data_IF_527783947744
#
_entry.id   IF_527783947744
#
_cell.length_a   1.000
_cell.length_b   1.000
_cell.length_c   1.000
_cell.angle_alpha   90.00
_cell.angle_beta   90.00
_cell.angle_gamma   90.00
#
_symmetry.space_group_name_H-M   'P 1'
#
loop_
_entity.id
_entity.type
_entity.pdbx_description
1 polymer ?
#
# COMPACT_ATOMS: atom_id res chain seq x y z
N UNK A 1 -2.35 -3.65 38.98
CA UNK A 1 -1.56 -4.45 38.57
C UNK A 1 -1.13 -5.58 38.65
N UNK A 2 -1.71 -6.92 38.47
CA UNK A 2 -0.97 -7.84 39.19
C UNK A 2 0.10 -9.10 39.32
N UNK A 3 1.11 -7.90 38.58
CA UNK A 3 3.00 -8.23 38.95
C UNK A 3 3.01 -9.70 38.09
N UNK A 4 1.91 -10.12 37.25
CA UNK A 4 2.01 -11.11 36.37
C UNK A 4 1.44 -12.45 36.86
N UNK A 5 1.09 -12.55 38.02
CA UNK A 5 0.11 -13.94 38.54
C UNK A 5 -1.43 -13.87 37.94
N UNK A 6 -1.47 -14.96 37.01
CA UNK A 6 -3.01 -15.21 36.48
C UNK A 6 -3.93 -15.83 37.57
N UNK A 7 -4.86 -15.48 37.02
CA UNK A 7 -5.88 -16.11 37.84
C UNK A 7 -6.63 -17.45 36.77
N UNK A 8 -7.14 -18.62 37.85
CA UNK A 8 -8.16 -19.38 36.96
C UNK A 8 -9.11 -18.69 35.95
N UNK A 9 -9.85 -17.50 36.01
CA UNK A 9 -10.18 -16.89 34.95
C UNK A 9 -9.50 -16.28 34.13
N UNK A 10 -8.20 -16.09 34.53
CA UNK A 10 -7.64 -15.22 33.03
C UNK A 10 -7.21 -16.42 32.59
N UNK A 11 -7.04 -17.85 32.46
CA UNK A 11 -7.01 -18.88 31.66
C UNK A 11 -8.06 -19.27 30.90
N UNK A 12 -8.93 -19.23 31.65
CA UNK A 12 -10.21 -19.50 31.44
C UNK A 12 -10.57 -18.10 29.58
N UNK A 13 -10.54 -16.94 30.36
CA UNK A 13 -10.50 -16.31 29.33
C UNK A 13 -9.89 -15.95 27.88
N UNK A 14 -8.59 -16.51 28.30
CA UNK A 14 -7.45 -16.80 27.35
C UNK A 14 -7.73 -17.78 26.43
N UNK A 15 -8.50 -19.07 27.02
CA UNK A 15 -8.35 -20.52 26.14
C UNK A 15 -9.74 -19.97 25.29
N UNK A 16 -10.98 -19.18 25.74
CA UNK A 16 -12.21 -18.81 24.83
C UNK A 16 -11.28 -18.09 23.93
N UNK A 17 -10.31 -17.01 24.37
CA UNK A 17 -9.81 -16.68 23.46
C UNK A 17 -9.15 -16.99 21.87
N UNK A 18 -8.31 -18.21 22.38
CA UNK A 18 -7.21 -18.58 21.45
C UNK A 18 -8.57 -19.53 20.58
N UNK A 19 -9.75 -20.21 21.24
CA UNK A 19 -10.51 -20.75 20.38
C UNK A 19 -11.26 -20.23 19.60
N UNK A 20 -11.88 -18.56 19.75
CA UNK A 20 -11.99 -17.72 18.87
C UNK A 20 -11.30 -17.10 17.72
N UNK A 21 -10.25 -17.22 18.25
CA UNK A 21 -8.93 -17.27 17.04
C UNK A 21 -9.02 -17.72 15.66
N UNK A 22 -8.93 -18.96 16.58
CA UNK A 22 -9.25 -20.66 15.33
C UNK A 22 -10.35 -20.68 14.53
N UNK A 23 -11.14 -20.25 14.74
CA UNK A 23 -12.89 -20.41 14.81
C UNK A 23 -12.75 -19.40 13.44
N UNK A 24 -12.32 -18.06 14.12
CA UNK A 24 -11.91 -16.75 12.97
C UNK A 24 -10.84 -17.40 12.26
N UNK A 25 -10.07 -17.50 12.05
CA UNK A 25 -9.51 -18.41 11.10
C UNK A 25 -9.59 -19.42 10.30
N UNK A 26 -10.66 -20.73 11.01
CA UNK A 26 -10.90 -21.44 9.55
C UNK A 26 -12.40 -20.95 9.04
N UNK A 27 -12.77 -19.84 9.06
CA UNK A 27 -14.03 -19.04 8.71
C UNK A 27 -13.31 -18.51 7.56
N UNK A 28 -11.72 -17.69 7.60
CA UNK A 28 -11.43 -16.76 6.61
C UNK A 28 -9.88 -17.47 6.15
N UNK A 29 -9.45 -18.40 6.95
CA UNK A 29 -8.18 -19.37 5.45
C UNK A 29 -8.31 -20.39 5.57
N UNK A 30 -9.35 -21.11 6.13
CA UNK A 30 -10.13 -22.36 5.51
C UNK A 30 -8.63 -23.35 5.65
N UNK A 31 -8.68 -24.61 5.45
CA UNK A 31 -7.26 -24.98 5.27
C UNK A 31 -6.21 -25.02 6.38
N UNK A 32 -5.96 -23.81 5.98
CA UNK A 32 -4.33 -23.52 6.81
C UNK A 32 -5.21 -23.09 8.25
N UNK A 33 -6.16 -22.78 8.44
CA UNK A 33 -6.42 -22.22 10.14
C UNK A 33 -6.29 -24.10 10.53
N UNK A 34 -6.50 -26.00 9.49
CA UNK A 34 -6.23 -26.56 10.27
C UNK A 34 -4.47 -26.95 10.26
N UNK A 35 -4.30 -26.29 9.89
CA UNK A 35 -2.54 -26.63 9.94
C UNK A 35 -2.40 -25.96 10.77
N UNK A 36 -2.48 -25.24 10.98
CA UNK A 36 -2.08 -24.01 12.62
C UNK A 36 -2.66 -24.77 13.76
N UNK A 37 -3.78 -25.57 13.83
CA UNK A 37 -4.52 -26.42 14.93
C UNK A 37 -3.29 -27.46 14.77
N UNK A 38 -2.85 -27.78 13.53
CA UNK A 38 -1.60 -29.43 13.96
C UNK A 38 -0.76 -28.77 14.58
N UNK A 39 -0.18 -27.70 14.48
CA UNK A 39 1.14 -27.12 14.77
C UNK A 39 0.58 -26.52 16.58
N UNK A 40 -0.74 -26.22 16.86
CA UNK A 40 -0.81 -25.73 17.99
C UNK A 40 -1.18 -27.23 19.05
N UNK A 41 -1.39 -28.37 18.93
CA UNK A 41 -1.66 -29.37 18.98
C UNK A 41 -0.33 -30.45 19.21
N UNK A 42 0.77 -30.27 18.14
CA UNK A 42 1.84 -30.62 18.64
C UNK A 42 2.75 -30.01 19.87
N UNK A 43 2.07 -28.49 20.44
CA UNK A 43 3.20 -28.57 21.71
C UNK A 43 2.43 -29.08 22.99
N UNK A 44 1.42 -30.13 22.93
CA UNK A 44 0.94 -30.85 23.99
C UNK A 44 1.37 -32.49 23.68
N UNK A 45 1.78 -32.86 22.70
CA UNK A 45 1.70 -34.18 21.87
C UNK A 45 3.56 -34.60 21.86
N UNK A 46 4.59 -33.52 22.10
CA UNK A 46 5.63 -33.26 22.03
C UNK A 46 6.27 -34.54 22.41
N UNK A 47 5.96 -35.33 23.81
CA UNK A 47 6.41 -35.93 24.19
C UNK A 47 6.23 -37.71 23.35
N UNK A 48 5.11 -37.55 22.39
CA UNK A 48 4.57 -38.84 22.09
C UNK A 48 5.91 -38.84 20.85
N UNK A 49 6.21 -38.23 20.58
CA UNK A 49 6.86 -38.07 19.13
C UNK A 49 8.33 -38.12 19.06
N UNK A 50 8.70 -39.44 18.49
CA UNK A 50 10.07 -40.28 18.22
C UNK A 50 11.22 -38.86 17.49
N UNK A 51 12.31 -39.27 17.59
CA UNK A 51 13.41 -39.01 16.83
C UNK A 51 13.32 -37.11 17.13
N UNK A 52 13.78 -36.72 16.04
CA UNK A 52 13.88 -34.92 15.95
C UNK A 52 13.32 -34.27 16.08
N UNK A 53 12.18 -34.34 16.17
CA UNK A 53 10.66 -33.91 16.35
C UNK A 53 9.99 -34.33 17.66
N UNK A 54 10.94 -35.06 18.30
CA UNK A 54 10.01 -34.89 20.10
C UNK A 54 10.89 -33.65 20.88
N UNK A 55 9.92 -32.97 21.60
CA UNK A 55 10.10 -32.25 22.82
C UNK A 55 9.25 -32.54 24.13
N UNK A 56 9.90 -32.01 24.62
CA UNK A 56 8.99 -32.08 26.42
C UNK A 56 7.24 -31.33 26.03
N UNK A 57 6.97 -31.84 26.36
CA UNK A 57 5.45 -31.59 26.05
C UNK A 57 5.29 -30.25 27.13
N UNK A 58 4.16 -29.31 26.65
CA UNK A 58 4.21 -28.34 27.09
C UNK A 58 2.41 -28.50 28.11
N UNK A 59 2.41 -27.42 29.16
CA UNK A 59 1.34 -27.82 30.25
C UNK A 59 0.29 -26.52 29.30
N UNK A 60 -1.16 -26.92 29.64
CA UNK A 60 -2.11 -26.14 29.11
C UNK A 60 -1.89 -24.53 29.34
N UNK A 61 -1.54 -24.46 30.83
CA UNK A 61 -1.01 -22.86 31.57
C UNK A 61 -0.30 -22.18 30.85
N UNK A 62 0.78 -22.81 30.16
CA UNK A 62 1.76 -22.14 29.51
C UNK A 62 1.44 -22.08 28.09
N UNK A 63 0.81 -22.80 27.36
CA UNK A 63 0.73 -22.69 26.07
C UNK A 63 -0.45 -21.77 25.75
N UNK A 64 -1.38 -21.73 26.45
CA UNK A 64 -2.72 -20.39 26.65
C UNK A 64 -1.93 -18.95 27.26
N UNK A 65 -0.86 -19.40 27.79
CA UNK A 65 -0.22 -17.79 28.33
C UNK A 65 0.32 -17.09 27.27
N UNK A 66 1.33 -18.35 26.57
CA UNK A 66 2.27 -17.23 25.63
C UNK A 66 1.38 -17.20 24.45
N UNK A 67 0.04 -18.07 24.41
CA UNK A 67 -0.43 -17.53 22.93
C UNK A 67 -1.42 -16.38 23.34
N UNK A 68 -1.91 -15.92 24.33
CA UNK A 68 -2.88 -15.16 24.46
C UNK A 68 -2.29 -13.74 25.06
N UNK A 69 -1.77 -14.07 26.49
CA UNK A 69 -1.32 -12.73 27.60
C UNK A 69 0.38 -12.65 26.87
N UNK A 70 0.87 -13.49 26.50
CA UNK A 70 2.42 -13.37 25.27
C UNK A 70 1.98 -12.10 24.48
N UNK A 71 3.56 -11.37 24.30
CA UNK A 71 4.14 -10.84 23.10
C UNK A 71 4.34 -11.07 21.69
N UNK A 72 4.36 -12.64 22.03
CA UNK A 72 4.92 -13.28 20.88
C UNK A 72 3.62 -14.15 20.01
N UNK A 73 2.36 -14.41 21.04
CA UNK A 73 1.24 -14.80 20.69
C UNK A 73 0.00 -14.11 19.75
N UNK A 74 -1.09 -14.54 20.28
CA UNK A 74 -1.91 -13.74 18.86
C UNK A 74 -1.75 -12.42 19.32
N UNK A 75 -1.57 -11.96 20.24
CA UNK A 75 -1.48 -10.20 20.30
C UNK A 75 -0.40 -10.03 20.04
N UNK A 76 0.51 -10.45 19.31
CA UNK A 76 2.16 -10.26 18.90
C UNK A 76 2.33 -9.34 17.97
N UNK A 77 3.45 -9.60 17.31
CA UNK A 77 3.91 -8.57 16.26
C UNK A 77 2.64 -8.58 15.07
N UNK A 78 2.84 -9.82 14.58
CA UNK A 78 1.59 -9.41 13.48
C UNK A 78 0.01 -8.81 13.62
N UNK A 79 -0.60 -8.97 14.81
CA UNK A 79 -1.64 -8.08 15.24
C UNK A 79 -1.23 -6.52 15.44
N UNK A 80 -0.11 -6.53 16.03
CA UNK A 80 -0.03 -5.01 16.47
C UNK A 80 0.32 -3.95 15.12
N UNK A 81 1.14 -4.79 14.04
CA UNK A 81 1.81 -4.28 12.74
C UNK A 81 0.62 -4.05 11.91
N UNK A 82 -0.36 -5.26 11.93
CA UNK A 82 -1.81 -5.24 11.11
C UNK A 82 -3.05 -4.01 12.14
N UNK A 83 -3.03 -3.67 12.94
CA UNK A 83 -3.31 -2.58 13.78
C UNK A 83 -3.08 -1.14 13.92
N UNK A 84 -2.21 -1.20 13.32
CA UNK A 84 -1.32 0.38 13.19
C UNK A 84 -1.04 0.31 11.84
N UNK A 85 0.28 -0.21 11.29
CA UNK A 85 0.95 0.08 10.10
C UNK A 85 -0.39 -0.11 8.77
N UNK A 86 -0.77 -1.63 9.01
CA UNK A 86 -1.46 -2.12 7.52
C UNK A 86 -2.23 -1.03 7.61
N UNK A 87 -3.59 -1.30 8.66
CA UNK A 87 -4.61 0.14 8.66
C UNK A 87 -4.48 1.42 8.19
N UNK A 88 -3.53 2.16 8.33
CA UNK A 88 -2.98 3.02 8.09
C UNK A 88 -2.73 3.75 6.42
N UNK A 89 -1.95 2.66 6.39
CA UNK A 89 -1.30 2.10 4.93
C UNK A 89 -2.55 1.94 3.88
N UNK A 90 -3.54 1.08 4.41
CA UNK A 90 -4.55 0.30 3.29
C UNK A 90 -5.69 1.39 3.45
N UNK A 91 -5.45 2.80 4.42
CA UNK A 91 -6.48 3.70 4.21
C UNK A 91 -5.93 5.09 3.39
N UNK A 92 -4.73 4.99 3.65
CA UNK A 92 -4.30 6.11 2.21
C UNK A 92 -4.01 5.12 1.05
N UNK A 93 -4.04 4.25 0.81
CA UNK A 93 -4.40 3.70 -0.67
C UNK A 93 -5.37 3.53 -1.33
N UNK A 94 -6.91 3.65 -0.71
CA UNK A 94 -8.39 3.94 -0.66
C UNK A 94 -8.28 5.86 -0.87
N UNK A 95 -7.29 6.35 -0.27
CA UNK A 95 -7.75 8.10 -0.10
C UNK A 95 -6.99 8.13 -1.94
N UNK A 96 -5.71 7.64 -1.92
CA UNK A 96 -5.11 8.04 -3.17
C UNK A 96 -6.09 7.25 -4.11
N UNK A 97 -6.54 6.05 -4.53
CA UNK A 97 -7.56 5.54 -4.84
C UNK A 97 -8.76 6.58 -5.39
N UNK A 98 -9.47 7.29 -4.54
CA UNK A 98 -10.54 8.39 -4.84
C UNK A 98 -10.24 9.56 -5.27
N UNK A 99 -9.00 9.91 -4.85
CA UNK A 99 -8.19 11.03 -5.66
C UNK A 99 -8.28 11.17 -7.25
N UNK A 100 -8.40 10.03 -7.92
CA UNK A 100 -8.04 9.64 -8.94
C UNK A 100 -6.56 9.04 -9.46
N UNK A 101 -5.95 8.97 -8.72
CA UNK A 101 -4.77 8.32 -8.80
C UNK A 101 -4.57 6.99 -9.21
N UNK A 102 -5.41 6.45 -9.74
CA UNK A 102 -5.81 5.27 -10.53
C UNK A 102 -5.44 5.27 -12.57
N UNK A 103 -6.21 6.21 -12.66
CA UNK A 103 -6.04 6.75 -13.80
C UNK A 103 -4.78 7.54 -14.16
N UNK A 104 -4.35 8.46 -13.22
CA UNK A 104 -3.22 8.77 -13.60
C UNK A 104 -2.26 8.07 -13.91
N UNK A 105 -1.96 7.12 -12.87
CA UNK A 105 -0.94 6.24 -13.58
C UNK A 105 -1.11 5.30 -14.32
N UNK A 106 -2.52 4.81 -14.96
CA UNK A 106 -2.86 4.15 -15.87
C UNK A 106 -2.33 5.02 -17.30
N UNK A 107 -2.81 6.40 -17.23
CA UNK A 107 -2.08 7.45 -18.46
C UNK A 107 -0.79 7.09 -18.72
N UNK A 108 -0.31 7.12 -17.11
CA UNK A 108 1.08 7.55 -17.12
C UNK A 108 1.94 6.43 -17.40
N UNK A 109 1.71 4.85 -17.46
CA UNK A 109 2.30 3.75 -17.99
C UNK A 109 2.21 3.51 -19.51
N UNK A 110 0.62 4.21 -19.54
CA UNK A 110 0.39 4.27 -21.36
C UNK A 110 1.38 5.63 -22.05
N UNK A 111 1.95 6.33 -21.64
CA UNK A 111 2.82 7.09 -21.73
C UNK A 111 3.96 6.44 -22.26
N UNK A 112 4.51 6.17 -21.27
CA UNK A 112 5.76 5.77 -20.77
C UNK A 112 6.07 4.50 -22.06
N UNK A 113 5.35 3.79 -22.10
CA UNK A 113 5.91 2.11 -22.94
C UNK A 113 4.28 1.63 -23.46
N UNK A 114 3.93 2.54 -23.74
CA UNK A 114 2.52 2.32 -24.32
C UNK A 114 2.68 2.13 -26.05
N UNK A 115 3.94 2.74 -27.16
CA UNK A 115 4.19 2.70 -27.99
C UNK A 115 5.39 1.76 -28.55
N UNK A 116 5.59 0.91 -27.25
CA UNK A 116 6.67 -0.03 -27.76
C UNK A 116 6.17 -1.13 -27.82
N UNK A 117 6.81 -2.20 -28.60
CA UNK A 117 6.62 -3.76 -28.94
C UNK A 117 5.90 -4.28 -27.99
N UNK A 118 4.43 -4.72 -27.73
CA UNK A 118 3.65 -5.55 -26.84
C UNK A 118 3.46 -4.66 -25.67
N UNK A 119 3.19 -3.31 -26.24
CA UNK A 119 2.91 -2.02 -25.02
C UNK A 119 1.68 -2.10 -24.36
N UNK A 120 0.99 -3.00 -24.55
CA UNK A 120 -0.78 -2.90 -23.89
C UNK A 120 -0.01 -4.11 -22.23
N UNK A 121 0.40 -4.83 -22.90
CA UNK A 121 1.53 -5.67 -21.51
C UNK A 121 2.33 -5.39 -20.69
N UNK A 122 3.31 -4.51 -21.41
CA UNK A 122 4.01 -3.36 -20.30
C UNK A 122 3.52 -2.50 -19.71
N UNK A 123 2.11 -1.91 -20.28
CA UNK A 123 1.61 -0.70 -19.60
C UNK A 123 0.65 -1.46 -18.46
N UNK A 124 0.86 -2.92 -18.60
CA UNK A 124 0.07 -3.31 -17.65
C UNK A 124 1.16 -3.45 -16.17
N UNK A 125 1.97 -3.84 -16.85
CA UNK A 125 3.51 -4.29 -15.63
C UNK A 125 3.51 -2.91 -15.27
N UNK A 126 4.04 -1.83 -15.63
CA UNK A 126 4.32 -0.56 -15.33
C UNK A 126 2.95 -0.05 -14.27
N UNK A 127 2.21 -0.13 -14.73
CA UNK A 127 0.78 0.39 -13.63
C UNK A 127 0.46 -0.70 -12.56
N UNK A 128 0.40 -2.02 -12.96
CA UNK A 128 0.44 -2.59 -11.64
C UNK A 128 1.93 -2.67 -10.95
N UNK A 129 2.79 -2.03 -11.46
CA UNK A 129 4.12 -2.10 -10.30
C UNK A 129 3.88 -0.35 -9.68
N UNK A 130 3.59 0.18 -9.92
CA UNK A 130 3.01 2.11 -9.40
C UNK A 130 2.09 1.53 -8.45
N UNK A 131 0.94 1.05 -9.07
CA UNK A 131 -0.24 0.69 -8.25
C UNK A 131 0.23 -0.09 -6.96
N UNK A 132 0.61 -1.20 -6.85
CA UNK A 132 1.11 -1.97 -6.09
C UNK A 132 1.91 -1.78 -4.97
N UNK A 133 3.16 -0.73 -5.70
CA UNK A 133 3.80 -0.25 -4.15
C UNK A 133 3.16 0.86 -3.77
N UNK A 134 1.77 0.86 -3.93
CA UNK A 134 0.90 1.76 -2.79
C UNK A 134 -0.23 1.58 -2.29
N UNK A 135 -1.11 0.48 -2.88
CA UNK A 135 -1.76 -0.77 -2.28
C UNK A 135 -1.21 -2.11 -1.06
N UNK A 136 0.03 -2.52 -1.79
CA UNK A 136 0.33 -3.24 -1.43
C UNK A 136 -0.24 -4.51 -1.50
N UNK A 137 -1.38 -5.08 -2.04
CA UNK A 137 -1.89 -6.24 -2.08
C UNK A 137 -2.17 -6.58 -3.54
N UNK A 138 -1.55 -7.72 -4.08
CA UNK A 138 -1.50 -8.13 -5.18
C UNK A 138 -3.04 -8.64 -5.14
N UNK A 139 -3.87 -8.91 -5.02
CA UNK A 139 -5.39 -8.92 -5.27
C UNK A 139 -6.29 -7.74 -5.31
N UNK A 140 -5.78 -6.69 -4.43
CA UNK A 140 -6.37 -5.12 -4.78
C UNK A 140 -5.63 -4.54 -5.81
N UNK A 141 -4.63 -5.34 -5.80
CA UNK A 141 -4.37 -4.57 -7.37
C UNK A 141 -4.67 -5.29 -8.52
N UNK A 142 -4.54 -6.30 -9.16
CA UNK A 142 -5.46 -7.31 -9.88
C UNK A 142 -6.57 -6.97 -10.18
N UNK A 143 -7.87 -6.61 -9.06
CA UNK A 143 -8.64 -5.73 -9.37
C UNK A 143 -8.97 -4.35 -9.58
N UNK A 144 -7.83 -3.31 -9.68
CA UNK A 144 -8.10 -2.44 -9.84
C UNK A 144 -7.56 -2.06 -11.44
N UNK A 145 -6.20 -2.80 -11.73
CA UNK A 145 -5.62 -2.74 -12.78
C UNK A 145 -5.76 -3.52 -13.55
N UNK A 146 -6.43 -4.57 -13.08
CA UNK A 146 -6.27 -6.07 -14.26
C UNK A 146 -7.96 -5.64 -15.40
N UNK A 147 -8.91 -4.55 -14.31
CA UNK A 147 -9.90 -4.51 -14.89
C UNK A 147 -9.72 -3.62 -16.63
N UNK A 148 -8.77 -2.81 -16.11
CA UNK A 148 -8.18 -2.28 -17.47
C UNK A 148 -7.22 -2.48 -18.73
N UNK A 149 -6.49 -3.22 -18.04
CA UNK A 149 -5.34 -3.70 -18.79
C UNK A 149 -5.53 -5.02 -19.30
N UNK A 150 -6.11 -6.28 -18.33
CA UNK A 150 -6.65 -7.53 -19.32
C UNK A 150 -7.64 -7.08 -20.43
N UNK A 151 -8.68 -6.84 -20.52
CA UNK A 151 -9.11 -6.51 -21.91
C UNK A 151 -8.45 -5.81 -22.65
N UNK A 152 -7.26 -4.42 -22.66
CA UNK A 152 -6.29 -3.83 -23.34
C UNK A 152 -5.22 -5.22 -24.12
N UNK A 153 -4.77 -5.95 -23.49
CA UNK A 153 -4.04 -7.32 -23.68
C UNK A 153 -4.86 -8.07 -24.93
N UNK A 154 -5.65 -8.29 -24.01
CA UNK A 154 -6.69 -9.10 -25.17
C UNK A 154 -6.74 -8.34 -26.50
N UNK A 155 -7.33 -7.22 -26.44
CA UNK A 155 -7.85 -6.30 -28.05
C UNK A 155 -6.65 -6.69 -29.26
N UNK A 156 -5.37 -7.10 -28.09
CA UNK A 156 -4.33 -6.37 -29.23
C UNK A 156 -3.74 -7.88 -29.30
N UNK A 157 -4.29 -8.88 -29.11
CA UNK A 157 -4.06 -10.21 -29.62
C UNK A 157 -3.31 -11.14 -28.60
N UNK A 158 -3.10 -10.59 -27.06
CA UNK A 158 -2.47 -11.57 -26.34
C UNK A 158 -3.49 -12.81 -25.85
N UNK A 159 -3.52 -14.07 -25.34
CA UNK A 159 -4.03 -14.82 -25.13
C UNK A 159 -4.61 -14.52 -23.64
N UNK A 160 -6.03 -14.75 -23.63
CA UNK A 160 -6.36 -14.12 -22.15
C UNK A 160 -5.88 -14.81 -21.03
N UNK A 161 -5.15 -16.33 -21.36
CA UNK A 161 -4.64 -16.64 -20.06
C UNK A 161 -3.16 -16.47 -19.85
N UNK A 162 -2.22 -15.57 -20.83
CA UNK A 162 -1.47 -14.86 -20.47
C UNK A 162 -1.82 -13.44 -20.36
N UNK A 163 -2.60 -12.62 -20.31
CA UNK A 163 -3.18 -11.35 -20.01
C UNK A 163 -3.25 -11.63 -18.82
N UNK A 164 -4.25 -12.84 -18.15
CA UNK A 164 -4.55 -12.83 -16.75
C UNK A 164 -3.10 -12.65 -15.75
N UNK A 165 -1.99 -13.58 -16.63
CA UNK A 165 -0.94 -14.19 -16.02
C UNK A 165 0.22 -13.23 -15.65
N UNK A 166 0.13 -12.18 -16.88
CA UNK A 166 1.09 -11.22 -16.62
C UNK A 166 0.27 -10.40 -15.69
N UNK A 167 -1.08 -9.78 -15.58
CA UNK A 167 -1.22 -8.97 -14.56
C UNK A 167 -1.11 -9.85 -13.17
N UNK A 168 -1.37 -10.85 -12.72
CA UNK A 168 -1.65 -11.65 -11.46
C UNK A 168 0.43 -11.47 -11.25
N UNK A 169 1.41 -11.83 -12.19
CA UNK A 169 2.44 -11.84 -11.66
C UNK A 169 2.84 -10.12 -11.53
N UNK A 170 2.54 -8.97 -12.49
CA UNK A 170 2.87 -8.05 -12.57
C UNK A 170 2.42 -7.22 -10.62
N UNK A 171 1.03 -7.71 -10.69
CA UNK A 171 0.73 -7.54 -9.38
C UNK A 171 0.81 -7.77 -7.40
N UNK A 172 1.28 -9.07 -7.99
CA UNK A 172 2.17 -9.93 -6.95
C UNK A 172 3.52 -8.77 -7.06
N UNK A 173 4.22 -8.35 -7.72
CA UNK A 173 5.49 -7.75 -7.45
C UNK A 173 5.48 -6.33 -6.60
N UNK A 174 4.29 -5.72 -6.27
CA UNK A 174 3.67 -4.52 -5.42
C UNK A 174 3.96 -5.12 -3.86
N UNK A 175 3.47 -6.68 -3.30
CA UNK A 175 3.59 -7.04 -1.88
C UNK A 175 5.17 -6.41 -1.58
N UNK A 176 6.53 -6.14 -2.43
CA UNK A 176 7.88 -6.05 -1.90
C UNK A 176 8.38 -4.86 -2.77
N UNK A 177 7.37 -4.19 -3.67
CA UNK A 177 7.91 -2.70 -4.37
C UNK A 177 7.64 -1.82 -3.19
N UNK A 178 8.84 -1.24 -3.02
CA UNK A 178 8.68 0.02 -2.14
C UNK A 178 7.80 1.09 -2.93
N UNK A 179 7.57 2.07 -2.13
CA UNK A 179 7.78 2.44 -0.48
C UNK A 179 6.77 1.58 0.97
N UNK A 180 5.60 1.33 0.00
CA UNK A 180 4.89 0.67 1.30
C UNK A 180 5.03 -0.76 1.25
N UNK A 181 5.07 -1.26 0.29
CA UNK A 181 5.18 -2.66 0.24
C UNK A 181 3.70 -3.42 0.62
N UNK A 182 3.65 -4.41 0.80
CA UNK A 182 3.09 -5.46 1.81
C UNK A 182 3.15 -5.64 3.80
N UNK A 183 2.11 -6.11 4.08
CA UNK A 183 2.34 -6.42 5.33
C UNK A 183 3.99 -6.91 5.86
N UNK A 184 3.90 -7.74 5.16
CA UNK A 184 5.61 -8.76 5.51
C UNK A 184 6.79 -7.56 5.67
N UNK A 185 6.96 -6.33 4.66
CA UNK A 185 7.62 -5.16 5.30
C UNK A 185 7.84 -4.87 6.43
N UNK A 186 6.38 -4.58 7.05
CA UNK A 186 6.42 -4.04 8.37
C UNK A 186 6.54 -4.95 9.38
N UNK A 187 6.16 -6.47 9.27
CA UNK A 187 6.77 -7.80 10.01
C UNK A 187 8.52 -7.75 10.23
N UNK A 188 8.71 -7.63 8.74
CA UNK A 188 10.21 -7.96 8.55
C UNK A 188 11.27 -6.99 9.32
N UNK A 189 10.54 -5.71 9.42
CA UNK A 189 11.36 -4.47 9.86
C UNK A 189 10.82 -4.57 11.57
N UNK A 190 10.17 -5.23 11.91
CA UNK A 190 9.67 -5.31 13.62
C UNK A 190 10.70 -6.31 14.21
N UNK A 191 10.39 -7.53 13.27
CA UNK A 191 11.59 -8.64 13.55
C UNK A 191 12.65 -8.30 13.68
N UNK A 192 13.18 -7.58 12.90
CA UNK A 192 14.86 -7.21 12.18
C UNK A 192 15.36 -6.30 13.90
N UNK A 193 14.31 -5.83 13.94
CA UNK A 193 14.53 -4.38 14.83
C UNK A 193 15.37 -2.86 14.16
N UNK A 194 15.15 -3.04 13.12
CA UNK A 194 15.39 -2.12 11.97
C UNK A 194 14.66 -1.11 11.39
N UNK A 195 15.00 0.02 11.28
CA UNK A 195 14.13 1.03 10.89
C UNK A 195 13.12 0.60 9.62
N UNK A 196 12.39 0.91 9.39
CA UNK A 196 11.32 0.27 8.04
C UNK A 196 11.75 0.47 6.94
N UNK A 197 12.49 2.27 6.68
CA UNK A 197 13.54 2.65 5.95
C UNK A 197 14.41 1.80 5.61
N UNK A 198 15.38 0.77 5.89
CA UNK A 198 16.37 0.01 5.65
C UNK A 198 16.19 -0.97 4.78
N UNK A 199 14.96 -1.79 5.51
CA UNK A 199 13.94 -2.94 4.64
C UNK A 199 13.29 -2.60 3.12
N UNK A 200 12.90 -1.11 2.83
CA UNK A 200 12.42 -0.77 1.88
C UNK A 200 13.57 -0.78 1.05
N UNK A 201 14.38 -0.11 1.51
CA UNK A 201 16.21 0.22 0.39
C UNK A 201 16.61 -1.10 0.04
N UNK A 202 16.68 -2.30 1.10
CA UNK A 202 16.96 -3.24 0.46
C UNK A 202 16.17 -3.88 -0.23
N UNK A 203 14.64 -4.27 0.08
CA UNK A 203 13.64 -4.24 -1.06
C UNK A 203 13.83 -3.94 -2.27
N UNK A 204 14.22 -2.60 -2.46
CA UNK A 204 14.23 -1.57 -4.27
C UNK A 204 15.15 -2.64 -5.02
N UNK A 205 15.85 -3.28 -4.92
CA UNK A 205 16.96 -4.51 -5.81
C UNK A 205 16.19 -5.16 -6.18
N UNK A 206 15.74 -6.08 -5.62
CA UNK A 206 14.69 -7.14 -5.94
C UNK A 206 13.83 -7.13 -7.08
N UNK A 207 12.56 -5.89 -6.08
CA UNK A 207 11.73 -5.33 -6.79
C UNK A 207 12.16 -4.66 -7.97
N UNK A 208 13.19 -3.99 -7.98
CA UNK A 208 13.31 -3.77 -9.91
C UNK A 208 14.01 -4.53 -10.57
N UNK A 209 14.67 -5.88 -10.01
CA UNK A 209 14.90 -6.83 -10.89
C UNK A 209 13.70 -7.84 -11.14
N UNK A 210 12.57 -7.99 -10.57
CA UNK A 210 11.67 -8.66 -10.82
C UNK A 210 10.47 -7.97 -11.99
N UNK A 211 10.54 -6.13 -11.57
CA UNK A 211 9.46 -6.13 -12.97
C UNK A 211 10.93 -5.63 -14.15
N UNK A 212 12.00 -5.77 -13.97
CA UNK A 212 12.52 -5.83 -15.19
C UNK A 212 12.56 -7.46 -15.51
N UNK A 213 12.44 -8.33 -14.91
CA UNK A 213 12.51 -9.47 -15.96
C UNK A 213 11.15 -10.01 -16.50
N UNK A 214 9.98 -9.25 -15.92
CA UNK A 214 8.58 -9.38 -16.08
C UNK A 214 8.78 -8.66 -17.35
N UNK A 215 9.13 -7.48 -17.76
CA UNK A 215 9.31 -6.50 -18.50
C UNK A 215 9.79 -7.18 -20.53
N UNK A 216 10.68 -7.71 -19.64
CA UNK A 216 12.00 -8.76 -20.57
C UNK A 216 10.97 -9.30 -21.21
N UNK A 217 10.46 -10.35 -20.32
CA UNK A 217 9.66 -11.36 -20.69
C UNK A 217 8.19 -11.42 -21.64
N UNK A 218 7.33 -10.49 -20.55
CA UNK A 218 6.43 -9.56 -22.20
C UNK A 218 7.56 -8.94 -23.02
N UNK A 219 8.12 -8.29 -23.14
CA UNK A 219 8.60 -8.09 -24.26
C UNK A 219 8.89 -9.19 -25.23
N UNK A 220 10.11 -10.12 -25.04
CA UNK A 220 9.89 -10.99 -25.84
C UNK A 220 8.37 -12.03 -26.78
N UNK A 221 7.81 -11.86 -25.49
CA UNK A 221 6.37 -12.86 -26.04
C UNK A 221 5.76 -12.14 -27.10
N UNK A 222 5.68 -10.75 -26.91
CA UNK A 222 5.66 -9.36 -27.70
C UNK A 222 6.09 -9.79 -29.48
N UNK A 223 6.99 -9.65 -28.74
CA UNK A 223 8.11 -10.38 -30.43
C UNK A 223 7.93 -11.36 -31.58
N UNK A 224 7.40 -12.39 -30.50
CA UNK A 224 7.39 -13.94 -31.11
C UNK A 224 5.94 -13.59 -31.78
N UNK A 225 5.31 -13.08 -31.47
CA UNK A 225 3.73 -12.86 -31.68
C UNK A 225 4.03 -11.85 -32.76
N UNK A 226 4.80 -11.31 -32.79
CA UNK A 226 4.46 -9.97 -34.49
C UNK A 226 3.80 -8.55 -33.49
N UNK A 227 3.64 -8.80 -32.04
CA UNK A 227 2.50 -7.42 -31.98
C UNK A 227 3.40 -6.47 -31.81
N UNK A 228 2.61 -5.08 -32.61
CA UNK A 228 3.00 -4.13 -32.33
C UNK A 228 2.66 -2.66 -31.20
N UNK A 229 3.25 -2.03 -31.21
CA UNK A 229 2.76 -0.85 -30.07
C UNK A 229 1.26 -0.34 -30.19
N UNK A 230 0.91 0.02 -29.23
CA UNK A 230 -0.92 1.25 -29.59
C UNK A 230 -0.51 2.11 -30.32
N UNK A 231 -1.21 2.70 -30.74
CA UNK A 231 -1.37 3.78 -32.12
C UNK A 231 -1.21 5.30 -31.22
N UNK A 232 -0.69 6.10 -31.68
CA UNK A 232 0.15 7.57 -31.10
C UNK A 232 -1.59 8.24 -30.73
N UNK A 233 -2.62 7.74 -31.68
CA UNK A 233 -3.96 8.35 -31.02
C UNK A 233 -4.54 8.13 -29.63
N UNK A 234 -4.35 6.69 -29.17
CA UNK A 234 -4.41 5.96 -28.29
C UNK A 234 -3.91 6.09 -26.94
N UNK A 235 -2.57 7.34 -26.95
CA UNK A 235 -1.62 7.53 -26.20
C UNK A 235 -1.81 8.68 -25.50
N UNK A 236 -1.85 9.46 -24.75
CA UNK A 236 -2.14 10.51 -23.75
C UNK A 236 -0.67 11.14 -23.89
N UNK A 237 -0.77 12.26 -24.26
CA UNK A 237 0.25 13.20 -24.75
C UNK A 237 1.11 13.36 -22.78
N UNK A 238 2.24 12.67 -22.65
CA UNK A 238 3.12 13.08 -21.55
C UNK A 238 3.19 14.56 -20.62
N UNK A 239 3.26 15.20 -21.39
CA UNK A 239 3.09 16.50 -20.98
C UNK A 239 1.68 16.66 -20.25
N UNK A 240 0.42 16.73 -21.27
CA UNK A 240 -0.88 17.12 -20.49
C UNK A 240 -1.34 16.34 -19.05
N UNK A 241 -0.82 15.10 -19.51
CA UNK A 241 -0.88 14.03 -17.97
C UNK A 241 -0.05 14.73 -17.05
N UNK A 242 0.96 15.07 -17.21
CA UNK A 242 2.05 14.91 -15.79
C UNK A 242 1.54 16.98 -15.57
N UNK A 243 0.72 17.94 -16.27
CA UNK A 243 0.31 19.19 -16.40
C UNK A 243 -1.11 18.81 -15.40
N UNK A 244 -2.05 17.97 -15.51
CA UNK A 244 -3.45 18.10 -15.33
C UNK A 244 -3.36 17.29 -13.88
N UNK A 245 -2.67 16.14 -13.69
CA UNK A 245 -2.48 15.26 -12.81
C UNK A 245 -1.61 14.86 -11.91
N UNK A 246 0.09 15.79 -12.26
CA UNK A 246 1.14 15.62 -11.62
C UNK A 246 0.96 15.83 -10.10
N UNK A 247 0.00 16.55 -9.61
CA UNK A 247 -0.15 16.91 -8.34
C UNK A 247 -0.91 15.65 -7.30
N UNK A 248 -0.77 14.82 -7.92
CA UNK A 248 -1.29 13.61 -7.24
C UNK A 248 -0.50 12.38 -6.83
N UNK A 249 0.93 12.77 -7.33
CA UNK A 249 2.45 12.61 -6.95
C UNK A 249 2.35 13.34 -5.18
N UNK A 250 2.34 14.18 -5.25
CA UNK A 250 2.51 15.02 -4.13
C UNK A 250 2.30 14.33 -2.40
N UNK A 251 1.16 13.53 -1.94
CA UNK A 251 1.07 12.71 -1.16
C UNK A 251 1.98 11.86 -1.43
N UNK A 252 2.74 10.42 -1.68
CA UNK A 252 3.84 9.94 -2.41
C UNK A 252 4.66 10.12 -1.99
N UNK A 253 5.24 11.72 -2.11
CA UNK A 253 6.85 12.57 -2.30
C UNK A 253 6.65 12.72 -0.78
N UNK A 254 5.60 13.23 -0.31
CA UNK A 254 5.03 13.44 1.43
C UNK A 254 5.71 12.06 2.47
N UNK A 255 5.04 11.10 1.84
CA UNK A 255 5.30 9.89 2.40
C UNK A 255 6.46 9.76 2.53
N UNK A 256 7.35 9.85 1.51
CA UNK A 256 8.75 9.46 1.42
C UNK A 256 9.63 9.94 2.00
N UNK A 257 9.08 11.57 1.91
CA UNK A 257 10.18 12.30 2.46
C UNK A 257 10.29 12.18 4.02
N UNK A 258 9.14 12.42 5.05
CA UNK A 258 8.69 11.84 6.25
C UNK A 258 9.02 10.95 6.84
N UNK A 259 9.45 9.58 6.15
CA UNK A 259 10.20 8.13 6.28
C UNK A 259 11.48 8.47 6.28
N UNK A 260 12.22 9.34 5.06
CA UNK A 260 13.64 9.27 4.86
C UNK A 260 14.04 10.44 6.18
N UNK A 261 13.05 11.28 6.75
CA UNK A 261 14.06 12.70 7.69
C UNK A 261 13.25 12.01 9.14
N UNK A 262 13.05 10.69 9.21
CA UNK A 262 12.66 9.72 10.29
C UNK A 262 11.68 9.49 11.34
N UNK A 263 10.97 9.77 10.77
CA UNK A 263 9.57 10.36 11.25
C UNK A 263 8.81 8.88 11.11
N UNK A 264 8.40 8.42 11.95
CA UNK A 264 7.34 7.14 11.94
C UNK A 264 7.07 6.95 10.99
N UNK A 265 6.27 5.40 10.09
CA UNK A 265 5.82 5.25 9.14
C UNK A 265 4.32 5.60 9.63
N UNK A 266 3.93 5.34 10.34
CA UNK A 266 2.41 5.64 11.54
C UNK A 266 2.10 7.35 10.94
N UNK A 267 3.28 7.95 11.20
CA UNK A 267 2.91 9.35 10.95
C UNK A 267 2.92 9.98 9.67
N UNK A 268 4.06 9.59 9.07
CA UNK A 268 4.16 9.48 7.55
C UNK A 268 2.74 9.12 6.68
N UNK A 269 2.15 8.11 6.76
CA UNK A 269 0.96 7.64 6.53
C UNK A 269 -0.23 8.72 6.44
N UNK A 270 0.01 8.81 8.01
CA UNK A 270 -1.49 9.87 8.09
C UNK A 270 -1.32 11.42 8.12
N UNK A 271 0.07 11.62 8.08
CA UNK A 271 0.04 12.84 7.42
C UNK A 271 -0.20 13.25 5.51
N UNK A 272 0.13 11.96 4.99
CA UNK A 272 0.23 11.62 3.38
C UNK A 272 -1.76 11.71 3.44
N UNK A 273 -1.99 11.38 4.36
CA UNK A 273 -3.98 10.95 3.68
C UNK A 273 -4.04 12.56 3.86
N UNK A 274 -3.94 13.15 4.51
CA UNK A 274 -4.22 14.86 4.80
C UNK A 274 -3.58 15.43 3.26
N UNK A 275 -2.76 15.29 2.91
CA UNK A 275 -1.92 15.80 1.96
C UNK A 275 -2.73 15.20 1.12
N UNK A 276 -3.20 14.05 0.33
CA UNK A 276 -3.93 13.38 -0.83
C UNK A 276 -5.40 14.23 -0.35
N UNK A 277 -6.04 14.65 0.21
CA UNK A 277 -6.84 15.73 0.54
C UNK A 277 -6.62 17.16 0.40
N UNK A 278 -5.51 17.36 1.09
CA UNK A 278 -5.27 18.98 0.40
C UNK A 278 -4.79 19.57 -0.98
N UNK A 279 -3.91 18.03 -1.56
CA UNK A 279 -3.51 18.27 -2.95
C UNK A 279 -4.71 18.47 -4.25
N UNK A 280 -6.12 17.73 -3.67
CA UNK A 280 -7.32 17.92 -4.66
C UNK A 280 -8.17 18.67 -4.48
N UNK A 281 -8.10 19.07 -3.42
CA UNK A 281 -8.90 20.46 -2.88
C UNK A 281 -8.01 21.72 -3.33
N UNK A 282 -6.48 22.23 -3.26
CA UNK A 282 -6.13 23.17 -3.76
C UNK A 282 -6.01 23.69 -4.65
N UNK A 283 -6.20 22.85 -6.16
CA UNK A 283 -5.95 23.65 -7.16
C UNK A 283 -8.00 24.19 -7.70
N UNK A 284 -8.72 23.92 -6.98
CA UNK A 284 -10.41 24.46 -6.58
C UNK A 284 -10.03 25.95 -6.03
N UNK A 285 -9.84 25.59 -4.60
CA UNK A 285 -9.60 27.06 -3.65
C UNK A 285 -8.75 28.08 -4.59
N UNK A 286 -7.35 27.73 -5.42
CA UNK A 286 -6.85 28.91 -5.97
C UNK A 286 -7.89 28.90 -7.35
N UNK A 287 -8.49 28.27 -8.06
CA UNK A 287 -9.31 28.62 -8.86
C UNK A 287 -10.46 29.46 -8.52
N UNK A 288 -10.96 29.54 -6.96
CA UNK A 288 -11.94 30.22 -6.46
C UNK A 288 -11.68 32.08 -6.37
N UNK A 289 -10.56 32.04 -6.61
CA UNK A 289 -9.48 33.49 -6.31
C UNK A 289 -9.65 33.90 -7.56
N UNK A 290 -10.66 35.16 -7.98
CA UNK A 290 -11.01 35.47 -9.39
C UNK A 290 -9.92 36.07 -9.87
N UNK A 291 -8.73 36.84 -9.12
CA UNK A 291 -7.79 37.39 -9.73
C UNK A 291 -6.14 37.24 -9.21
N UNK A 292 -5.82 37.98 -9.88
CA UNK A 292 -4.44 37.34 -10.21
C UNK A 292 -3.51 37.76 -8.55
N UNK A 293 -3.40 38.91 -8.45
CA UNK A 293 -3.40 39.52 -6.88
C UNK A 293 -3.98 39.11 -5.36
N UNK A 294 -5.06 38.61 -6.11
CA UNK A 294 -5.65 37.33 -5.02
C UNK A 294 -4.80 36.27 -4.64
N UNK A 295 -4.89 35.65 -5.91
CA UNK A 295 -3.65 34.36 -5.77
C UNK A 295 -2.53 34.68 -5.16
N UNK A 296 -1.60 35.91 -5.50
CA UNK A 296 -0.35 36.02 -5.33
C UNK A 296 -0.72 36.39 -3.68
N UNK A 297 -1.31 36.94 -2.95
CA UNK A 297 -1.89 37.14 -1.67
C UNK A 297 -1.47 35.94 -0.67
N UNK A 298 -2.85 35.20 -1.46
CA UNK A 298 -3.07 33.69 -0.47
C UNK A 298 -1.92 32.75 -0.71
N UNK A 299 -0.75 32.72 -1.49
CA UNK A 299 0.17 32.02 -2.08
C UNK A 299 1.77 32.96 -0.61
N UNK A 300 1.38 34.35 -0.57
CA UNK A 300 2.19 34.66 -0.22
C UNK A 300 1.80 34.71 1.65
N UNK A 301 0.65 34.37 1.89
CA UNK A 301 -0.05 33.83 3.46
C UNK A 301 0.48 32.97 3.39
N UNK A 302 0.30 31.89 2.67
CA UNK A 302 0.54 30.46 2.76
C UNK A 302 2.09 30.25 3.31
N UNK A 303 2.68 30.80 2.67
CA UNK A 303 4.53 30.71 2.82
C UNK A 303 4.76 31.92 3.99
N UNK A 304 4.21 32.18 4.19
CA UNK A 304 4.15 33.45 5.84
C UNK A 304 4.11 32.52 6.83
N UNK A 305 2.70 31.49 6.54
CA UNK A 305 2.66 30.55 7.45
C UNK A 305 3.58 29.50 7.57
N UNK A 306 3.80 28.62 7.06
CA UNK A 306 4.61 27.82 6.82
C UNK A 306 5.91 27.95 7.03
N UNK A 307 6.62 29.43 7.33
CA UNK A 307 7.57 30.00 7.47
C UNK A 307 7.34 29.79 9.33
N UNK A 308 6.41 30.23 9.64
CA UNK A 308 6.01 30.82 10.86
C UNK A 308 6.14 29.59 11.24
N UNK A 309 5.42 28.64 11.06
CA UNK A 309 5.51 27.29 11.76
C UNK A 309 7.31 26.55 11.79
N UNK A 310 7.69 26.85 10.53
CA UNK A 310 9.44 26.23 10.51
C UNK A 310 10.07 27.25 11.60
N UNK A 311 9.87 28.35 11.99
CA UNK A 311 10.91 29.21 12.78
C UNK A 311 10.45 28.98 13.78
N UNK A 312 8.94 28.30 14.60
CA UNK A 312 8.26 28.10 16.17
C UNK A 312 8.79 26.67 16.23
N UNK A 313 9.66 25.81 15.39
CA UNK A 313 10.16 24.08 15.49
C UNK A 313 8.90 23.60 15.33
N UNK A 314 7.57 23.88 14.91
CA UNK A 314 6.73 22.86 15.15
C UNK A 314 7.03 22.15 13.74
N UNK A 315 7.15 22.62 12.69
CA UNK A 315 7.82 22.19 11.30
C UNK A 315 9.22 22.03 10.66
N UNK A 316 9.56 20.96 10.48
CA UNK A 316 11.43 21.35 10.16
C UNK A 316 11.43 21.78 8.77
N UNK A 317 12.20 22.36 8.87
CA UNK A 317 12.63 23.29 7.22
C UNK A 317 12.10 23.00 6.01
N UNK A 318 12.88 21.84 5.98
CA UNK A 318 12.51 20.68 4.89
C UNK A 318 11.26 20.56 4.43
N UNK A 319 10.21 20.23 5.58
CA UNK A 319 8.81 20.04 5.36
C UNK A 319 8.13 21.46 4.86
N UNK A 320 8.59 22.51 5.65
CA UNK A 320 7.88 24.39 4.94
C UNK A 320 8.11 23.91 3.56
N UNK A 321 9.39 24.01 2.99
CA UNK A 321 10.05 23.58 1.88
C UNK A 321 8.74 22.85 0.59
N UNK A 322 9.24 21.62 1.40
CA UNK A 322 8.30 20.63 0.59
C UNK A 322 6.65 21.34 0.35
N UNK A 323 6.27 21.18 1.48
CA UNK A 323 4.86 22.10 1.44
C UNK A 323 4.39 23.05 0.88
N UNK A 324 5.36 23.62 0.67
CA UNK A 324 5.43 24.66 -0.13
C UNK A 324 5.35 24.91 -1.92
N UNK A 325 6.64 23.93 -2.39
CA UNK A 325 6.55 23.34 -3.33
C UNK A 325 5.20 22.20 -3.89
N UNK A 326 4.61 21.54 -3.06
CA UNK A 326 3.58 20.86 -3.03
C UNK A 326 2.48 21.80 -3.78
N UNK A 327 2.13 22.81 -3.01
CA UNK A 327 1.32 23.90 -3.12
C UNK A 327 1.33 24.85 -4.40
N UNK A 328 2.92 24.71 -5.01
CA UNK A 328 3.15 25.59 -6.25
C UNK A 328 2.45 24.21 -7.28
N UNK A 329 2.93 22.95 -7.40
CA UNK A 329 2.58 22.44 -8.22
C UNK A 329 1.14 22.53 -8.08
N UNK A 330 0.23 22.35 -7.31
CA UNK A 330 -0.80 21.91 -7.15
C UNK A 330 -1.50 22.91 -7.95
N UNK A 331 -1.29 24.30 -7.85
CA UNK A 331 -1.67 25.61 -8.21
C UNK A 331 -1.39 25.34 -9.70
N UNK A 332 -0.79 24.57 -10.05
CA UNK A 332 -0.38 24.21 -11.94
C UNK A 332 -1.93 23.41 -12.72
N UNK A 333 -2.11 22.71 -11.81
CA UNK A 333 -2.96 22.38 -12.03
C UNK A 333 -4.73 21.77 -12.15
N UNK A 334 -5.08 20.86 -12.73
CA UNK A 334 -6.75 21.04 -12.66
C UNK A 334 -7.72 20.78 -12.12
N UNK A 335 -8.52 21.54 -11.48
CA UNK A 335 -9.28 20.89 -10.16
C UNK A 335 -10.79 20.08 -10.78
N UNK A 336 -10.20 18.97 -12.01
CA UNK A 336 -11.08 18.23 -12.09
C UNK A 336 -11.59 17.08 -11.12
N UNK A 337 -10.67 16.61 -10.36
CA UNK A 337 -9.95 15.52 -9.34
C UNK A 337 -10.53 16.14 -7.90
N UNK A 338 -11.76 16.72 -7.39
CA UNK A 338 -11.89 16.96 -6.17
C UNK A 338 -12.41 15.96 -4.93
N UNK A 339 -11.75 15.57 -4.27
CA UNK A 339 -12.74 14.59 -2.79
C UNK A 339 -13.62 16.15 -2.05
N UNK A 340 -14.69 15.27 -2.78
CA UNK A 340 -16.04 16.27 -2.17
C UNK A 340 -16.07 15.18 -1.32
N UNK A 341 -16.80 15.68 0.54
CA UNK A 341 -17.01 14.90 2.01
C UNK A 341 -17.58 13.65 1.18
N UNK A 342 -18.53 13.53 0.25
CA UNK A 342 -19.00 12.33 0.02
C UNK A 342 -17.80 11.34 -0.26
N UNK A 343 -17.16 11.60 -0.94
CA UNK A 343 -15.87 11.42 -1.32
C UNK A 343 -14.82 10.46 -0.82
N UNK A 344 -14.82 11.33 0.50
CA UNK A 344 -13.94 10.99 1.46
C UNK A 344 -14.48 10.22 2.55
N UNK A 345 -15.86 10.36 3.03
CA UNK A 345 -16.32 9.10 3.63
C UNK A 345 -16.59 7.92 2.61
N UNK A 346 -16.67 7.94 1.39
CA UNK A 346 -16.03 6.92 0.78
C UNK A 346 -15.06 5.78 0.95
N UNK A 347 -13.91 7.06 0.98
CA UNK A 347 -12.14 6.66 1.33
C UNK A 347 -12.36 5.99 2.47
N UNK A 348 -13.06 6.37 3.56
CA UNK A 348 -12.55 5.94 4.99
C UNK A 348 -13.76 4.65 4.80
N UNK A 349 -15.13 4.62 4.65
CA UNK A 349 -15.82 3.19 4.56
C UNK A 349 -14.83 2.04 3.37
N UNK A 350 -14.16 2.32 2.72
CA UNK A 350 -13.73 1.23 1.92
C UNK A 350 -12.42 0.92 2.42
N UNK A 351 -10.77 2.21 2.81
CA UNK A 351 -10.20 1.91 3.92
C UNK A 351 -10.61 0.80 4.72
N UNK A 352 -11.79 1.28 5.30
CA UNK A 352 -12.14 0.26 6.84
C UNK A 352 -12.57 -0.89 6.45
N UNK A 353 -13.23 -1.35 5.30
CA UNK A 353 -13.63 -2.51 5.15
C UNK A 353 -12.63 -3.40 4.67
N UNK A 354 -11.59 -2.44 3.78
CA UNK A 354 -10.15 -3.88 3.48
C UNK A 354 -9.32 -3.74 4.60
N UNK A 355 -9.60 -3.11 5.71
CA UNK A 355 -9.05 -3.52 6.85
C UNK A 355 -9.46 -4.52 7.71
N UNK A 356 -11.04 -4.68 7.44
CA UNK A 356 -11.79 -5.67 7.95
C UNK A 356 -12.29 -6.88 7.04
N UNK A 357 -11.57 -7.29 5.94
CA UNK A 357 -11.93 -7.56 5.15
C UNK A 357 -12.45 -8.89 4.91
N UNK A 358 -14.12 -9.00 5.37
CA UNK A 358 -14.78 -10.16 5.49
C UNK A 358 -14.60 -10.96 3.91
N UNK A 359 -14.36 -11.81 3.77
CA UNK A 359 -14.31 -12.94 2.99
C UNK A 359 -15.83 -13.29 2.14
N UNK A 360 -16.08 -12.80 1.26
CA UNK A 360 -17.04 -12.80 0.22
C UNK A 360 -17.70 -14.76 0.57
#
# INVERSE_FOLDING_TARGET
MRGGYFLPVDYFMASVGVIICFEMARRVVGSLAALAGVFFLYNFAGEWIPGAFGHTGFSWDRVVEHMFWGSQGLLGVGVGVSATYIFLFVLFGAFLKYSGFSDFINDLALTLVGRTAGGPAKVSVVASALMGMINGSALANVATTGAITIPLMKKTGYKPEFAAAVEAVASTGGQFAPPIMGAVGFIMAEFLGVPYTKVMLAAAIPAFLYYLTLLMAVHFEARKLGLKGLSPEHIPAAGKVLRERGHLFIPLIVLLWLMFDGYTPLFAAAASIFATVGATWLPSLIGLLRTKTARTFAFVLLLAVLGGLALSGLLSLGAAILTALCVLASAWCSARYRMTPRVVVQALDEGARWAWARPA
#
